data_IF_297195316167
#
_entry.id   IF_297195316167
#
_cell.length_a   1.000
_cell.length_b   1.000
_cell.length_c   1.000
_cell.angle_alpha   90.00
_cell.angle_beta   90.00
_cell.angle_gamma   90.00
#
_symmetry.space_group_name_H-M   'P 1'
#
loop_
_entity.id
_entity.type
_entity.pdbx_description
1 polymer ?
#
# COMPACT_ATOMS: atom_id res chain seq x y z
N UNK A 1 -3.13 10.08 -13.35
CA UNK A 1 -1.61 9.10 -13.93
C UNK A 1 -1.27 7.80 -13.14
N UNK A 2 -1.21 6.97 -13.52
CA UNK A 2 -0.71 5.52 -13.29
C UNK A 2 0.29 5.41 -11.95
N UNK A 3 -0.07 4.75 -10.48
CA UNK A 3 0.94 4.42 -9.49
C UNK A 3 1.65 3.77 -9.85
N UNK A 4 2.19 3.35 -11.35
CA UNK A 4 3.35 2.56 -11.37
C UNK A 4 4.84 3.78 -11.81
N UNK A 5 4.64 5.03 -11.90
CA UNK A 5 5.46 5.88 -11.74
C UNK A 5 6.93 6.06 -11.17
N UNK A 6 6.07 5.36 -9.53
CA UNK A 6 7.40 5.80 -8.59
C UNK A 6 8.38 4.11 -9.02
N UNK A 7 7.94 3.45 -9.46
CA UNK A 7 8.56 1.78 -9.58
C UNK A 7 9.62 2.15 -10.85
N UNK A 8 9.12 2.72 -11.71
CA UNK A 8 9.49 2.97 -12.98
C UNK A 8 11.15 2.95 -13.13
N UNK A 9 11.84 4.28 -12.48
CA UNK A 9 13.25 4.56 -12.33
C UNK A 9 13.97 3.66 -12.02
N UNK A 10 13.34 2.71 -10.79
CA UNK A 10 13.76 2.13 -9.75
C UNK A 10 13.90 0.43 -11.39
N UNK A 11 12.92 0.18 -11.76
CA UNK A 11 12.88 -0.77 -13.02
C UNK A 11 13.81 -0.66 -14.12
N UNK A 12 14.05 0.94 -14.49
CA UNK A 12 15.25 1.19 -15.79
C UNK A 12 16.54 1.14 -14.91
N UNK A 13 16.82 1.50 -13.48
CA UNK A 13 18.18 1.06 -12.84
C UNK A 13 18.44 -0.09 -12.57
N UNK A 14 17.25 -1.45 -12.72
CA UNK A 14 17.42 -2.33 -12.40
C UNK A 14 18.19 -3.12 -14.14
N UNK A 15 17.33 -2.76 -14.83
CA UNK A 15 17.75 -2.83 -16.35
C UNK A 15 18.94 -2.55 -16.54
N UNK A 16 20.01 -1.50 -16.07
CA UNK A 16 21.37 -0.88 -16.46
C UNK A 16 22.25 -1.46 -15.95
N UNK A 17 21.96 -1.86 -14.63
CA UNK A 17 22.99 -2.97 -13.69
C UNK A 17 22.97 -4.10 -14.16
N UNK A 18 21.72 -4.93 -14.44
CA UNK A 18 21.33 -6.59 -13.86
C UNK A 18 22.42 -7.09 -14.74
N UNK A 19 22.45 -6.75 -16.41
CA UNK A 19 23.78 -7.68 -17.01
C UNK A 19 25.23 -7.68 -16.70
N UNK A 20 25.68 -7.23 -15.42
CA UNK A 20 26.67 -7.06 -15.05
C UNK A 20 27.09 -8.18 -13.61
N UNK A 21 25.81 -8.70 -13.69
CA UNK A 21 25.51 -9.99 -12.58
C UNK A 21 25.24 -10.96 -12.97
N UNK A 22 24.28 -10.61 -13.75
CA UNK A 22 23.62 -11.87 -15.04
C UNK A 22 23.98 -12.49 -16.07
N UNK A 23 25.07 -12.10 -16.38
CA UNK A 23 25.88 -12.31 -17.87
C UNK A 23 24.71 -13.18 -18.65
N UNK A 24 23.90 -11.97 -19.30
CA UNK A 24 22.88 -12.09 -20.38
C UNK A 24 21.88 -11.01 -20.77
N UNK A 25 21.25 -10.78 -21.90
CA UNK A 25 20.29 -9.63 -22.15
C UNK A 25 19.56 -9.41 -21.12
N UNK A 26 18.46 -8.39 -20.57
CA UNK A 26 17.47 -8.49 -19.87
C UNK A 26 16.96 -6.87 -20.71
N UNK A 27 15.36 -6.97 -20.43
CA UNK A 27 14.73 -5.85 -21.63
C UNK A 27 13.82 -6.27 -20.32
N UNK A 28 13.15 -4.73 -20.65
CA UNK A 28 11.42 -4.65 -20.23
C UNK A 28 10.70 -5.27 -21.18
N UNK A 29 9.57 -6.29 -20.91
CA UNK A 29 8.16 -6.73 -21.55
C UNK A 29 7.27 -5.71 -21.45
N UNK A 30 6.89 -5.25 -22.20
CA UNK A 30 5.46 -4.38 -22.48
C UNK A 30 4.74 -5.67 -22.51
N UNK A 31 3.43 -5.68 -21.78
CA UNK A 31 2.24 -6.66 -21.44
C UNK A 31 0.87 -5.79 -21.60
N UNK A 32 1.12 -5.66 -23.14
CA UNK A 32 -0.14 -4.87 -23.21
C UNK A 32 -0.77 -3.76 -21.95
N UNK A 33 -2.59 -3.60 -22.86
CA UNK A 33 -3.03 -2.16 -21.66
C UNK A 33 -3.89 -2.76 -20.58
N UNK A 34 -4.58 -3.81 -20.59
CA UNK A 34 -5.01 -4.93 -19.54
C UNK A 34 -4.94 -4.16 -18.22
N UNK A 35 -5.76 -4.88 -17.49
CA UNK A 35 -5.44 -4.89 -16.13
C UNK A 35 -4.54 -5.11 -15.38
N UNK A 36 -3.91 -3.85 -14.24
CA UNK A 36 -2.66 -4.86 -13.76
C UNK A 36 -2.53 -6.21 -13.44
N UNK A 37 -4.14 -6.85 -12.59
CA UNK A 37 -3.73 -7.97 -12.36
C UNK A 37 -3.34 -9.05 -13.19
N UNK A 38 -4.21 -8.89 -14.66
CA UNK A 38 -4.26 -9.64 -15.78
C UNK A 38 -2.57 -9.95 -16.09
N UNK A 39 -2.23 -8.30 -16.53
CA UNK A 39 -0.76 -7.80 -17.02
C UNK A 39 0.71 -9.01 -16.10
N UNK A 40 0.25 -8.96 -14.73
CA UNK A 40 0.95 -9.86 -13.90
C UNK A 40 0.41 -11.34 -14.14
N UNK A 41 -0.70 -12.30 -14.46
CA UNK A 41 -0.94 -13.34 -14.52
C UNK A 41 -0.09 -13.52 -15.73
N UNK A 42 -0.45 -12.87 -16.77
CA UNK A 42 0.39 -13.01 -18.20
C UNK A 42 1.57 -12.95 -18.22
N UNK A 43 2.37 -12.32 -17.29
CA UNK A 43 4.14 -12.45 -17.40
C UNK A 43 4.05 -13.65 -16.32
N UNK A 44 3.94 -14.01 -15.78
CA UNK A 44 3.93 -15.21 -14.80
C UNK A 44 2.81 -16.57 -15.27
N UNK A 45 2.42 -16.63 -16.44
CA UNK A 45 2.02 -18.12 -16.84
C UNK A 45 2.74 -18.11 -18.25
N UNK A 46 2.77 -17.24 -19.33
CA UNK A 46 2.86 -17.27 -20.23
C UNK A 46 4.39 -18.46 -20.88
N UNK A 47 4.28 -18.51 -22.15
CA UNK A 47 5.57 -19.30 -22.53
C UNK A 47 7.36 -18.98 -22.15
N UNK A 48 7.21 -17.95 -21.56
CA UNK A 48 8.72 -16.82 -21.00
C UNK A 48 8.44 -16.90 -19.34
N UNK A 49 7.38 -17.72 -19.02
CA UNK A 49 7.21 -17.48 -17.38
C UNK A 49 8.63 -17.93 -16.87
N UNK A 50 9.35 -18.88 -17.03
CA UNK A 50 10.61 -19.56 -16.89
C UNK A 50 11.55 -18.34 -16.69
N UNK A 51 11.83 -17.32 -17.38
CA UNK A 51 12.97 -16.32 -17.61
C UNK A 51 12.30 -15.14 -17.52
N UNK A 52 10.51 -14.82 -16.97
CA UNK A 52 10.41 -13.52 -16.01
C UNK A 52 10.47 -13.56 -15.33
N UNK A 53 10.96 -11.64 -14.66
CA UNK A 53 10.94 -11.18 -13.40
C UNK A 53 9.87 -10.06 -13.36
N UNK A 54 8.96 -9.97 -12.40
CA UNK A 54 8.35 -8.74 -12.08
C UNK A 54 8.02 -8.37 -10.13
N UNK A 55 8.78 -6.88 -10.65
CA UNK A 55 8.65 -6.65 -9.60
C UNK A 55 6.88 -6.13 -8.91
N UNK A 56 6.56 -6.14 -7.99
CA UNK A 56 5.00 -6.25 -7.45
C UNK A 56 5.08 -5.93 -5.71
N UNK A 57 3.88 -4.83 -5.78
CA UNK A 57 3.88 -4.39 -4.43
C UNK A 57 2.86 -5.67 -3.41
N UNK A 58 2.52 -5.41 -2.74
CA UNK A 58 1.42 -5.79 -1.62
C UNK A 58 -0.03 -6.45 -2.21
N UNK A 59 -0.42 -5.22 -2.94
CA UNK A 59 -1.87 -5.61 -3.55
C UNK A 59 -2.15 -6.60 -4.61
N UNK A 60 -1.38 -6.50 -5.49
CA UNK A 60 -1.34 -7.70 -6.35
C UNK A 60 -1.10 -8.80 -6.45
N UNK A 61 0.36 -8.92 -5.11
CA UNK A 61 0.80 -10.30 -4.40
C UNK A 61 -0.73 -10.68 -4.11
N UNK A 62 -0.90 -9.75 -2.94
CA UNK A 62 -2.20 -10.63 -1.84
C UNK A 62 -3.31 -10.88 -2.50
N UNK A 63 -3.94 -10.58 -4.01
CA UNK A 63 -4.67 -10.61 -4.88
C UNK A 63 -4.69 -12.39 -5.15
N UNK A 64 -3.43 -11.90 -6.59
CA UNK A 64 -3.11 -13.52 -6.85
C UNK A 64 -3.18 -14.59 -5.52
N UNK A 65 -2.67 -14.10 -4.34
CA UNK A 65 -2.44 -15.41 -3.30
C UNK A 65 -4.05 -15.59 -2.92
N UNK A 66 -4.77 -14.86 -2.56
CA UNK A 66 -6.18 -14.96 -2.36
C UNK A 66 -6.69 -16.10 -3.70
N UNK A 67 -7.12 -15.65 -4.89
CA UNK A 67 -6.73 -16.38 -5.94
C UNK A 67 -6.42 -17.81 -5.96
N UNK A 68 -5.34 -18.09 -5.54
CA UNK A 68 -4.87 -19.25 -5.18
C UNK A 68 -5.19 -20.23 -4.51
N UNK A 69 -5.41 -19.78 -3.09
CA UNK A 69 -6.01 -20.65 -2.22
C UNK A 69 -7.66 -20.53 -2.32
N UNK A 70 -8.31 -19.41 -3.26
CA UNK A 70 -9.48 -20.44 -4.10
C UNK A 70 -9.30 -20.77 -5.20
N UNK A 71 -8.39 -22.25 -5.17
CA UNK A 71 -8.07 -22.86 -6.55
C UNK A 71 -8.76 -21.97 -7.87
N UNK A 72 -8.45 -21.06 -8.01
CA UNK A 72 -8.92 -19.88 -9.15
C UNK A 72 -7.37 -19.54 -10.37
N UNK A 73 -6.38 -19.88 -9.48
CA UNK A 73 -4.98 -19.19 -10.17
C UNK A 73 -4.08 -20.41 -9.89
N UNK A 74 -3.65 -20.86 -11.29
CA UNK A 74 -2.57 -21.58 -11.10
C UNK A 74 -1.43 -20.76 -11.21
N UNK A 75 -1.19 -19.17 -10.96
CA UNK A 75 -0.16 -18.44 -11.08
C UNK A 75 0.23 -18.68 -9.82
N UNK A 76 1.81 -18.82 -9.33
CA UNK A 76 2.57 -19.12 -8.43
C UNK A 76 3.84 -18.38 -8.61
N UNK A 77 3.71 -16.93 -7.25
CA UNK A 77 4.73 -16.02 -7.53
C UNK A 77 5.71 -16.52 -6.26
N UNK A 78 6.81 -16.56 -6.80
CA UNK A 78 7.96 -16.74 -5.29
C UNK A 78 8.79 -15.37 -5.64
N UNK A 79 9.01 -14.98 -3.85
CA UNK A 79 9.72 -14.20 -4.08
C UNK A 79 11.36 -14.49 -3.94
N UNK A 80 11.66 -13.34 -4.94
CA UNK A 80 13.38 -13.29 -4.57
C UNK A 80 13.99 -11.56 -3.76
N UNK A 81 13.91 -10.40 -4.04
CA UNK A 81 14.44 -9.76 -3.56
C UNK A 81 13.60 -8.90 -3.37
N UNK A 82 13.85 -8.08 -2.21
CA UNK A 82 12.77 -7.10 -1.26
C UNK A 82 13.31 -5.95 -1.40
N UNK A 83 13.29 -4.86 -2.07
CA UNK A 83 14.08 -3.23 -2.69
C UNK A 83 13.28 -2.52 -1.93
N UNK A 84 12.39 -2.01 -1.64
CA UNK A 84 11.96 -0.77 -0.72
C UNK A 84 11.00 -1.29 0.09
N UNK A 85 10.74 -0.18 1.15
CA UNK A 85 9.54 -0.06 2.10
C UNK A 85 8.75 1.44 1.60
N UNK A 86 7.47 1.03 1.43
CA UNK A 86 6.86 2.21 1.29
C UNK A 86 5.92 2.99 2.34
N UNK A 87 6.62 3.81 3.48
CA UNK A 87 5.91 4.03 3.67
C UNK A 87 4.22 5.15 3.92
N UNK A 88 3.16 4.29 4.73
CA UNK A 88 2.38 5.25 4.63
C UNK A 88 1.95 6.81 5.03
N UNK A 89 1.32 7.82 4.27
CA UNK A 89 1.59 8.60 5.33
C UNK A 89 -0.60 9.30 5.37
N UNK A 90 -0.91 9.60 6.02
CA UNK A 90 -2.18 10.15 6.27
C UNK A 90 -2.15 11.66 6.06
N UNK A 91 -3.06 12.66 4.97
CA UNK A 91 -3.24 13.90 4.88
C UNK A 91 -4.36 14.19 4.69
N UNK A 92 -4.29 15.46 5.29
CA UNK A 92 -5.75 16.62 5.27
C UNK A 92 -5.49 17.52 4.92
N UNK A 93 -6.53 18.22 3.90
CA UNK A 93 -6.92 19.73 3.52
C UNK A 93 -7.05 20.83 4.76
N UNK A 94 -8.28 20.15 5.80
CA UNK A 94 -8.41 21.16 6.84
C UNK A 94 -7.84 21.94 7.50
N UNK A 95 -8.09 22.85 7.61
CA UNK A 95 -7.02 23.70 8.78
C UNK A 95 -7.31 23.36 10.49
N UNK A 96 -6.66 22.31 10.32
CA UNK A 96 -6.46 21.41 11.71
C UNK A 96 -4.85 20.75 11.80
N UNK A 97 -4.90 21.31 13.08
CA UNK A 97 -3.69 20.71 13.36
C UNK A 97 -3.45 19.92 14.85
N UNK A 98 -4.15 18.73 14.60
CA UNK A 98 -4.09 17.47 15.74
C UNK A 98 -2.75 17.26 16.20
N UNK A 99 -2.27 17.64 17.74
CA UNK A 99 -1.06 17.15 18.34
C UNK A 99 -0.75 15.67 18.72
N UNK A 100 -2.13 15.57 18.98
CA UNK A 100 -2.32 13.83 20.20
C UNK A 100 -3.16 13.30 19.34
N UNK A 101 -3.56 12.10 20.00
CA UNK A 101 -4.80 11.44 19.48
C UNK A 101 -6.01 12.22 19.66
N UNK A 102 -6.12 12.29 21.19
CA UNK A 102 -7.83 13.32 21.27
C UNK A 102 -7.85 14.42 20.45
N UNK A 103 -6.66 14.86 20.48
CA UNK A 103 -7.43 16.32 18.83
C UNK A 103 -7.65 15.73 17.79
N UNK A 104 -6.89 14.80 17.37
CA UNK A 104 -7.57 14.24 16.31
C UNK A 104 -8.64 13.45 16.06
N UNK A 105 -9.46 12.39 17.01
CA UNK A 105 -10.80 11.95 17.28
C UNK A 105 -11.60 12.77 17.58
N UNK A 106 -11.72 14.16 18.67
CA UNK A 106 -11.99 15.39 18.65
C UNK A 106 -12.63 16.14 17.37
N UNK A 107 -11.91 16.48 16.66
CA UNK A 107 -12.11 16.62 15.23
C UNK A 107 -12.54 15.96 14.08
N UNK A 108 -12.35 14.58 14.14
CA UNK A 108 -13.29 14.00 13.41
C UNK A 108 -14.64 13.60 13.30
N UNK A 109 -14.61 13.53 15.76
CA UNK A 109 -16.10 13.47 15.47
C UNK A 109 -17.04 14.65 15.64
N UNK A 110 -16.11 15.58 15.44
CA UNK A 110 -16.89 17.37 15.23
C UNK A 110 -17.47 17.34 14.14
N UNK A 111 -16.90 16.31 12.95
CA UNK A 111 -17.92 16.45 11.82
C UNK A 111 -19.25 15.88 11.34
N UNK A 112 -19.57 15.19 12.54
CA UNK A 112 -21.04 15.00 13.11
C UNK A 112 -21.61 14.00 11.63
N UNK A 113 -20.90 13.36 10.84
CA UNK A 113 -21.10 12.10 9.88
C UNK A 113 -19.72 11.44 10.15
N UNK A 114 -19.90 9.85 8.92
CA UNK A 114 -18.87 8.99 8.91
C UNK A 114 -17.49 9.83 8.26
N UNK A 115 -16.46 9.33 8.35
CA UNK A 115 -15.45 9.79 8.06
C UNK A 115 -14.93 9.48 6.94
N UNK A 116 -14.93 10.32 5.70
CA UNK A 116 -14.36 9.91 4.65
C UNK A 116 -13.13 9.79 4.41
N UNK A 117 -12.60 8.73 3.60
CA UNK A 117 -10.61 8.43 3.47
C UNK A 117 -10.98 8.27 2.02
N UNK A 118 -10.18 8.84 1.56
CA UNK A 118 -9.55 8.26 0.21
C UNK A 118 -8.48 7.34 0.58
N UNK A 119 -8.22 6.01 -0.53
CA UNK A 119 -7.27 4.92 -0.03
C UNK A 119 -6.41 4.71 -1.16
N UNK A 120 -5.47 4.39 -1.19
CA UNK A 120 -4.53 3.77 -2.61
C UNK A 120 -5.20 2.47 -2.65
N UNK A 121 -5.69 1.42 -2.36
CA UNK A 121 -6.82 0.19 -2.24
C UNK A 121 -7.34 0.78 -1.16
N UNK A 122 -9.38 -0.12 -1.54
CA UNK A 122 -9.70 0.04 -0.50
C UNK A 122 -9.93 -1.88 -0.14
N UNK A 123 -9.29 -2.24 -1.04
CA UNK A 123 -9.12 -3.90 -0.46
C UNK A 123 -7.65 -4.12 0.38
N UNK A 124 -7.55 -5.48 0.98
CA UNK A 124 -5.92 -5.35 1.35
C UNK A 124 -6.04 -4.93 2.55
N UNK A 125 -4.81 -4.64 2.82
CA UNK A 125 -4.53 -3.71 4.77
C UNK A 125 -5.05 -2.76 4.86
N UNK A 126 -4.67 -1.71 3.81
CA UNK A 126 -5.62 -0.48 3.91
C UNK A 126 -7.49 -0.89 4.42
N UNK A 127 -7.64 -1.73 3.93
CA UNK A 127 -9.36 -2.37 3.93
C UNK A 127 -9.45 -2.82 5.77
N UNK A 128 -8.25 -3.26 6.02
CA UNK A 128 -8.17 -3.83 7.10
C UNK A 128 -8.01 -2.26 8.73
N UNK A 129 -7.16 -1.92 7.79
CA UNK A 129 -6.49 -1.06 8.99
C UNK A 129 -7.74 0.30 9.07
N UNK A 130 -8.86 0.14 7.99
CA UNK A 130 -9.92 1.15 8.42
C UNK A 130 -11.16 0.61 9.79
N UNK A 131 -10.87 -0.77 9.80
CA UNK A 131 -11.59 -1.75 11.04
C UNK A 131 -10.76 -1.10 12.25
N UNK A 132 -9.59 -1.29 12.09
CA UNK A 132 -8.87 -0.92 13.13
C UNK A 132 -9.23 0.31 13.68
N UNK A 133 -9.17 1.19 12.94
CA UNK A 133 -9.37 2.91 13.18
C UNK A 133 -10.90 2.56 14.01
N UNK A 134 -11.78 2.57 13.09
CA UNK A 134 -13.47 2.37 13.51
C UNK A 134 -13.22 2.38 15.16
N UNK A 135 -12.49 0.58 15.00
CA UNK A 135 -12.74 0.36 16.90
C UNK A 135 -11.68 0.69 17.68
N UNK A 136 -10.91 1.86 17.28
CA UNK A 136 -9.90 2.73 17.86
C UNK A 136 -10.32 4.31 18.41
N UNK A 137 -10.96 4.61 17.70
CA UNK A 137 -12.02 5.74 17.78
C UNK A 137 -13.03 6.06 17.99
N UNK A 138 -13.52 4.95 18.09
CA UNK A 138 -15.02 4.85 17.76
C UNK A 138 -16.03 5.30 17.06
N UNK A 139 -15.44 5.86 15.92
CA UNK A 139 -16.05 6.43 14.47
C UNK A 139 -16.54 5.68 14.06
N UNK A 140 -17.53 5.91 12.97
CA UNK A 140 -17.38 5.31 11.49
C UNK A 140 -16.62 5.99 10.17
N UNK A 141 -16.25 4.76 9.39
CA UNK A 141 -15.53 5.78 8.26
C UNK A 141 -15.85 5.04 6.79
N UNK A 142 -15.97 5.81 5.90
CA UNK A 142 -16.34 5.22 4.56
C UNK A 142 -15.16 5.32 3.76
N UNK A 143 -14.56 4.45 2.65
CA UNK A 143 -13.59 4.68 1.85
C UNK A 143 -14.21 4.92 0.82
N UNK A 144 -12.98 5.66 -0.32
CA UNK A 144 -13.21 5.63 -1.84
C UNK A 144 -12.02 4.86 -2.40
N UNK A 145 -11.86 3.91 -2.82
CA UNK A 145 -10.94 3.46 -3.95
C UNK A 145 -10.00 4.43 -5.30
N UNK A 146 -9.07 4.83 -5.22
CA UNK A 146 -8.41 5.31 -5.88
C UNK A 146 -7.37 4.44 -6.39
N UNK A 147 -6.84 3.36 -6.17
CA UNK A 147 -6.17 2.49 -6.71
C UNK A 147 -5.65 3.38 -8.13
N UNK A 148 -6.45 2.75 -9.51
CA UNK A 148 -6.03 3.34 -10.75
C UNK A 148 -5.16 4.52 -10.91
N UNK A 149 -5.40 5.49 -9.79
CA UNK A 149 -4.81 7.09 -10.03
C UNK A 149 -4.61 7.70 -8.68
N UNK A 150 -3.20 7.70 -8.19
CA UNK A 150 -3.26 8.40 -6.96
C UNK A 150 -3.87 9.98 -6.87
N UNK A 151 -3.48 11.06 -8.22
CA UNK A 151 -4.16 11.98 -8.56
C UNK A 151 -5.09 12.50 -8.43
N UNK A 152 -6.24 11.58 -8.72
CA UNK A 152 -7.83 11.95 -8.22
C UNK A 152 -8.00 11.64 -6.73
N UNK A 153 -7.35 10.61 -6.20
CA UNK A 153 -7.06 10.73 -4.62
C UNK A 153 -6.96 12.05 -4.07
N UNK A 154 -6.18 12.60 -4.42
CA UNK A 154 -5.42 13.82 -4.11
C UNK A 154 -6.57 15.06 -4.56
N UNK A 155 -6.92 15.22 -5.72
CA UNK A 155 -7.96 15.86 -6.19
C UNK A 155 -9.36 16.05 -5.59
N UNK A 156 -9.78 14.71 -4.91
CA UNK A 156 -10.94 14.29 -4.59
C UNK A 156 -10.46 14.70 -3.02
N UNK A 157 -9.69 14.86 -2.18
CA UNK A 157 -8.62 15.59 -0.87
C UNK A 157 -9.32 17.17 -1.31
N UNK A 158 -8.98 17.83 -2.08
CA UNK A 158 -8.75 19.32 -2.39
C UNK A 158 -10.40 19.70 -2.39
N UNK A 159 -10.67 19.00 -3.19
CA UNK A 159 -12.65 19.05 -3.66
C UNK A 159 -13.29 19.73 -2.07
N UNK A 160 -12.60 18.86 -0.99
CA UNK A 160 -13.77 18.46 0.03
C UNK A 160 -14.68 17.02 -0.37
N UNK A 161 -14.44 16.57 -1.04
CA UNK A 161 -14.85 14.99 -0.91
C UNK A 161 -14.43 13.64 -0.31
N UNK A 162 -13.34 14.32 0.20
CA UNK A 162 -12.58 13.08 1.10
C UNK A 162 -12.11 14.02 2.62
N UNK A 163 -12.05 13.62 3.57
CA UNK A 163 -11.64 14.25 4.63
C UNK A 163 -9.85 14.30 5.06
N UNK A 164 -9.76 12.70 4.73
CA UNK A 164 -8.57 12.51 4.69
C UNK A 164 -7.76 11.74 3.54
N UNK A 165 -6.71 11.33 3.33
CA UNK A 165 -6.39 10.69 1.90
C UNK A 165 -5.12 9.69 2.83
N UNK A 166 -5.15 8.07 2.89
CA UNK A 166 -4.08 7.63 3.01
C UNK A 166 -3.23 7.36 1.65
N UNK A 167 -1.78 7.41 1.96
CA UNK A 167 -1.02 7.43 0.32
C UNK A 167 -0.22 6.99 0.93
N UNK A 168 0.90 6.44 0.26
CA UNK A 168 2.17 6.29 0.33
C UNK A 168 2.94 7.91 0.69
N UNK A 169 4.12 7.51 1.38
CA UNK A 169 4.70 9.25 1.58
C UNK A 169 5.30 9.41 0.50
N UNK A 170 5.63 8.68 -0.57
CA UNK A 170 6.54 8.90 -1.14
C UNK A 170 5.88 9.44 -2.36
N UNK A 171 4.24 8.83 -2.74
CA UNK A 171 3.21 9.50 -3.85
C UNK A 171 2.76 10.63 -3.34
N UNK A 172 2.55 10.99 -2.20
CA UNK A 172 1.88 11.90 -1.33
C UNK A 172 3.07 13.29 -1.63
N UNK A 173 4.29 13.27 -1.45
CA UNK A 173 5.68 13.99 -1.72
C UNK A 173 5.70 14.07 -3.29
N UNK A 174 5.29 13.52 -4.52
CA UNK A 174 5.72 13.60 -5.59
C UNK A 174 4.29 13.93 -6.30
N UNK A 175 3.04 14.07 -5.82
CA UNK A 175 2.18 14.77 -6.14
C UNK A 175 2.18 16.18 -5.72
N UNK A 176 2.43 16.11 -4.47
CA UNK A 176 2.68 17.35 -4.56
C UNK A 176 3.65 18.79 -5.21
N UNK A 177 4.79 17.90 -5.01
CA UNK A 177 5.92 18.54 -6.18
C UNK A 177 5.86 18.77 -7.41
N UNK A 178 4.41 18.38 -7.95
CA UNK A 178 4.15 18.59 -9.09
C UNK A 178 2.94 19.13 -9.45
N UNK A 179 2.49 19.65 -8.22
CA UNK A 179 1.29 20.60 -8.30
C UNK A 179 1.42 22.10 -8.31
N UNK A 180 1.61 23.00 -9.54
CA UNK A 180 1.68 24.28 -8.78
C UNK A 180 1.04 24.40 -8.18
N UNK A 181 1.27 25.46 -6.99
CA UNK A 181 0.82 26.30 -5.78
C UNK A 181 -0.58 27.38 -6.43
N UNK A 182 -1.80 27.07 -6.25
CA UNK A 182 -3.05 27.48 -6.80
C UNK A 182 -3.86 28.55 -5.70
N UNK A 183 -3.73 29.68 -6.04
CA UNK A 183 -3.52 31.00 -4.89
C UNK A 183 -5.17 30.25 -4.21
N UNK A 184 -5.54 30.22 -3.32
CA UNK A 184 -6.52 30.71 -2.41
C UNK A 184 -7.11 28.99 -2.46
N UNK A 185 -6.13 27.69 -3.19
CA UNK A 185 -6.32 26.60 -2.41
C UNK A 185 -6.24 25.73 -0.91
N UNK A 186 -6.92 25.32 -0.23
CA UNK A 186 -6.33 24.94 1.02
C UNK A 186 -4.83 24.00 0.90
N UNK A 187 -3.87 24.21 1.75
CA UNK A 187 -2.83 23.85 2.15
C UNK A 187 -2.88 22.15 2.53
N UNK A 188 -2.26 21.22 1.69
CA UNK A 188 -2.34 19.76 2.30
C UNK A 188 -1.35 19.80 3.56
N UNK A 189 -1.98 19.14 4.73
CA UNK A 189 -1.35 19.02 6.22
C UNK A 189 -1.09 17.53 6.26
N UNK A 190 0.15 17.05 6.26
CA UNK A 190 0.55 16.07 7.21
C UNK A 190 0.03 15.65 8.06
N UNK A 191 -0.94 14.43 8.67
CA UNK A 191 -0.99 14.25 10.02
C UNK A 191 -0.68 13.26 10.85
N UNK A 192 -0.49 12.63 10.01
CA UNK A 192 0.36 11.32 9.98
C UNK A 192 1.06 10.45 9.54
N UNK A 193 2.46 9.81 10.05
CA UNK A 193 3.11 8.98 9.57
C UNK A 193 3.27 7.78 9.87
N UNK A 194 3.49 6.16 8.86
CA UNK A 194 4.07 5.35 9.23
C UNK A 194 5.29 5.35 10.06
N UNK A 195 6.18 5.74 9.66
CA UNK A 195 7.50 5.96 10.34
C UNK A 195 7.84 6.83 10.97
N UNK A 196 8.62 7.15 11.85
CA UNK A 196 9.10 8.72 12.18
C UNK A 196 9.62 9.65 11.39
N UNK A 197 9.18 10.51 10.85
CA UNK A 197 9.52 11.59 9.94
C UNK A 197 10.92 11.76 10.35
N UNK A 198 11.57 11.80 9.08
CA UNK A 198 13.11 12.47 9.51
C UNK A 198 12.95 14.13 10.02
N UNK A 199 11.78 14.46 9.15
CA UNK A 199 11.51 15.73 9.84
C UNK A 199 10.98 15.58 11.35
N UNK A 200 10.78 15.76 12.28
CA UNK A 200 9.93 15.64 13.66
C UNK A 200 8.88 16.35 13.69
N UNK A 201 8.86 16.96 12.91
CA UNK A 201 6.97 17.66 12.53
C UNK A 201 5.89 17.22 12.71
N UNK A 202 6.18 15.86 11.83
CA UNK A 202 4.69 14.71 11.77
C UNK A 202 4.87 13.81 12.82
N UNK A 203 4.07 13.82 13.27
CA UNK A 203 3.60 12.66 14.42
C UNK A 203 3.83 10.97 14.03
N UNK A 204 4.07 9.98 14.09
CA UNK A 204 3.35 8.40 13.75
C UNK A 204 2.40 8.52 14.41
N UNK A 205 1.90 7.27 13.62
CA UNK A 205 0.37 6.37 14.42
C UNK A 205 0.70 5.80 15.57
N UNK A 206 1.69 5.25 15.59
CA UNK A 206 2.29 4.72 17.22
C UNK A 206 1.98 5.86 18.05
N UNK A 207 2.88 6.85 18.07
CA UNK A 207 3.02 7.85 19.27
C UNK A 207 1.47 8.65 19.41
N UNK A 208 0.64 8.27 18.45
CA UNK A 208 -0.63 8.66 19.02
C UNK A 208 -1.35 7.55 19.86
N UNK A 209 -0.88 6.25 19.52
CA UNK A 209 -1.58 4.68 19.93
C UNK A 209 -2.37 4.55 19.18
N UNK A 210 -2.46 4.84 17.57
CA UNK A 210 -3.71 4.88 16.71
C UNK A 210 -2.89 3.52 15.91
N UNK A 211 -4.13 2.64 15.83
CA UNK A 211 -3.64 1.44 14.46
C UNK A 211 -2.37 1.85 13.50
N UNK A 212 -1.21 1.29 13.15
CA UNK A 212 -0.50 1.27 12.30
C UNK A 212 -0.66 0.64 10.94
N UNK A 213 -0.59 1.33 9.98
CA UNK A 213 -1.19 0.82 8.58
C UNK A 213 0.27 0.08 8.20
N UNK A 214 0.05 -1.59 8.36
CA UNK A 214 0.92 -2.61 7.65
C UNK A 214 1.94 -1.89 6.50
N UNK A 215 3.31 -1.59 6.38
CA UNK A 215 3.75 -1.15 5.31
C UNK A 215 3.33 -1.69 3.93
N UNK A 216 3.25 -0.67 2.98
CA UNK A 216 3.77 -1.24 1.47
C UNK A 216 4.80 -1.22 1.49
N UNK A 217 5.68 -2.45 0.60
CA UNK A 217 6.78 -2.39 -0.35
C UNK A 217 6.61 -3.20 -1.80
N UNK A 218 8.27 -3.19 -2.17
CA UNK A 218 8.02 -3.10 -3.62
C UNK A 218 9.64 -4.44 -3.79
N UNK A 219 8.97 -5.46 -4.25
CA UNK A 219 9.66 -7.10 -4.24
C UNK A 219 9.72 -7.82 -5.43
N UNK A 220 10.84 -8.28 -5.91
CA UNK A 220 10.91 -8.84 -7.29
C UNK A 220 10.44 -10.00 -7.02
N UNK A 221 9.80 -10.88 -8.09
CA UNK A 221 8.82 -12.15 -8.35
C UNK A 221 9.22 -13.02 -9.29
N UNK A 222 9.26 -14.20 -9.55
CA UNK A 222 9.61 -14.99 -10.55
C UNK A 222 8.23 -16.12 -10.34
N UNK A 223 8.01 -16.58 -11.88
CA UNK A 223 6.82 -17.88 -11.48
C UNK A 223 7.91 -19.16 -11.19
N UNK A 224 6.74 -19.86 -10.15
CA UNK A 224 7.03 -21.16 -9.99
C UNK A 224 7.62 -21.91 -11.21
N UNK A 225 7.03 -22.23 -12.05
CA UNK A 225 8.07 -22.56 -13.42
C UNK A 225 9.09 -22.16 -14.01
N UNK A 226 9.94 -21.46 -13.16
CA UNK A 226 11.52 -20.99 -13.41
C UNK A 226 12.14 -21.73 -12.75
N UNK A 227 12.91 -22.69 -13.00
CA UNK A 227 13.88 -23.73 -12.86
C UNK A 227 14.83 -22.43 -11.47
N UNK A 228 14.57 -23.90 -9.96
CA UNK A 228 15.53 -23.11 -8.66
C UNK A 228 17.03 -23.00 -9.31
N UNK A 229 17.92 -23.53 -9.80
CA UNK A 229 19.18 -22.91 -10.39
C UNK A 229 19.23 -21.75 -11.28
N UNK A 230 17.69 -21.30 -11.61
CA UNK A 230 17.95 -20.03 -12.27
C UNK A 230 17.42 -18.98 -11.30
N UNK A 231 16.52 -19.81 -10.52
CA UNK A 231 15.46 -18.91 -9.57
C UNK A 231 16.90 -18.33 -8.61
N UNK A 232 18.01 -18.99 -8.53
CA UNK A 232 18.52 -18.30 -7.35
C UNK A 232 20.08 -17.40 -8.41
N UNK A 233 20.21 -17.90 -8.98
CA UNK A 233 21.36 -16.95 -9.75
C UNK A 233 20.26 -15.69 -9.67
N UNK A 234 19.11 -15.58 -10.67
CA UNK A 234 18.64 -14.18 -10.82
C UNK A 234 18.34 -13.72 -9.18
N UNK A 235 18.17 -14.18 -8.09
CA UNK A 235 18.03 -13.21 -7.09
C UNK A 235 19.63 -13.04 -6.40
N UNK A 236 20.33 -13.83 -6.71
CA UNK A 236 21.81 -13.13 -6.32
C UNK A 236 22.34 -11.79 -7.23
N UNK A 237 21.97 -11.70 -8.36
CA UNK A 237 21.98 -10.52 -9.61
C UNK A 237 20.91 -9.86 -8.90
N UNK A 238 19.95 -9.72 -8.49
CA UNK A 238 18.84 -8.61 -8.15
C UNK A 238 19.45 -8.32 -6.40
N UNK A 239 19.72 -8.97 -5.64
CA UNK A 239 20.40 -8.68 -4.74
C UNK A 239 21.54 -7.90 -5.00
N UNK A 240 22.61 -8.31 -5.53
CA UNK A 240 23.94 -7.79 -6.19
C UNK A 240 23.70 -6.28 -6.63
N UNK A 241 22.63 -6.13 -7.14
CA UNK A 241 21.89 -4.65 -7.70
C UNK A 241 21.31 -4.22 -6.37
N UNK A 242 20.44 -4.21 -5.78
CA UNK A 242 20.01 -3.94 -4.42
C UNK A 242 21.03 -3.54 -3.37
N UNK A 243 22.17 -4.17 -3.47
CA UNK A 243 22.94 -3.70 -2.19
C UNK A 243 24.32 -1.99 -2.81
N UNK A 244 23.68 -1.64 -4.25
CA UNK A 244 24.38 -1.15 -4.56
C UNK A 244 24.57 0.71 -4.06
N UNK A 245 25.15 1.30 -3.73
CA UNK A 245 24.99 2.42 -3.05
C UNK A 245 24.24 3.60 -4.37
N UNK A 246 24.43 3.71 -5.54
CA UNK A 246 23.50 4.19 -6.30
C UNK A 246 21.77 3.78 -6.28
N UNK A 247 22.07 2.98 -5.86
CA UNK A 247 20.41 2.06 -6.53
C UNK A 247 19.69 2.67 -4.70
N UNK A 248 20.43 2.80 -3.80
CA UNK A 248 20.10 2.73 -2.37
C UNK A 248 19.67 4.52 -2.19
N UNK A 249 20.49 5.29 -2.87
CA UNK A 249 20.79 6.76 -3.27
C UNK A 249 19.24 6.68 -3.97
N UNK A 250 18.98 6.15 -4.93
CA UNK A 250 17.94 6.04 -5.58
C UNK A 250 16.43 6.08 -5.22
N UNK A 251 16.54 4.68 -4.11
CA UNK A 251 15.50 4.65 -3.44
C UNK A 251 14.75 5.87 -2.58
N UNK A 252 15.99 6.29 -1.61
CA UNK A 252 15.85 7.89 -1.06
C UNK A 252 15.31 8.71 -1.50
N UNK A 253 15.79 8.83 -2.68
CA UNK A 253 15.34 10.14 -3.92
C UNK A 253 13.80 10.22 -4.30
N UNK A 254 13.75 9.02 -4.31
CA UNK A 254 12.10 8.79 -4.34
C UNK A 254 11.38 8.23 -2.92
N UNK A 255 12.00 9.08 -2.27
CA UNK A 255 11.08 9.41 -0.93
C UNK A 255 10.87 7.59 0.11
N UNK A 256 11.24 6.52 -0.79
CA UNK A 256 10.98 5.37 -0.14
C UNK A 256 12.46 4.89 0.78
N UNK A 257 11.86 4.26 1.25
CA UNK A 257 12.80 3.58 2.31
C UNK A 257 13.41 2.05 1.52
N UNK A 258 15.37 2.09 1.38
CA UNK A 258 15.63 1.00 1.20
C UNK A 258 15.87 -0.38 1.89
N UNK A 259 15.74 -1.39 1.48
CA UNK A 259 15.75 -2.59 2.35
C UNK A 259 16.74 -3.13 1.95
N UNK A 260 18.58 -3.38 2.25
CA UNK A 260 19.27 -3.96 1.69
C UNK A 260 19.57 -5.20 2.67
N UNK A 261 18.65 -6.35 1.94
CA UNK A 261 18.21 -7.82 2.82
C UNK A 261 18.91 -8.41 1.89
N UNK A 262 19.24 -9.82 2.41
CA UNK A 262 19.57 -10.96 1.59
C UNK A 262 18.58 -11.66 1.36
N UNK A 263 19.01 -12.24 0.03
CA UNK A 263 17.46 -13.23 -0.52
C UNK A 263 16.29 -13.67 0.32
N UNK A 264 17.34 -14.34 1.64
CA UNK A 264 16.75 -15.16 2.17
C UNK A 264 15.61 -14.39 3.27
N UNK A 265 16.14 -13.77 3.65
CA UNK A 265 15.79 -12.25 4.47
C UNK A 265 14.41 -11.91 3.68
N UNK A 266 14.32 -11.49 2.98
CA UNK A 266 13.46 -10.85 1.72
C UNK A 266 12.39 -11.97 1.44
N UNK A 267 12.73 -13.19 1.57
CA UNK A 267 11.63 -14.10 1.17
C UNK A 267 10.87 -14.14 2.22
N UNK A 268 11.80 -14.67 3.94
CA UNK A 268 11.06 -14.60 5.00
C UNK A 268 10.26 -13.28 5.44
N UNK A 269 10.38 -12.27 4.92
CA UNK A 269 9.93 -10.65 5.08
C UNK A 269 8.23 -11.41 4.33
N UNK A 270 8.39 -11.41 3.25
CA UNK A 270 6.90 -11.34 2.63
C UNK A 270 6.28 -12.59 2.65
N UNK A 271 6.68 -13.81 2.92
CA UNK A 271 6.10 -15.06 3.97
C UNK A 271 5.51 -14.31 5.13
N UNK A 272 5.87 -13.98 5.97
CA UNK A 272 5.57 -13.05 7.08
C UNK A 272 4.72 -12.49 6.87
N UNK A 273 4.69 -11.43 5.94
CA UNK A 273 3.53 -10.53 5.80
C UNK A 273 2.44 -11.14 4.97
N UNK A 274 2.66 -12.08 4.48
CA UNK A 274 1.27 -13.02 4.24
C UNK A 274 0.74 -13.90 5.34
N UNK A 275 1.04 -14.61 6.23
CA UNK A 275 0.60 -14.71 7.56
C UNK A 275 0.03 -13.48 8.06
N UNK A 276 0.36 -12.66 8.65
CA UNK A 276 -0.06 -11.22 8.70
C UNK A 276 -1.55 -11.21 8.06
N UNK A 277 -1.35 -11.06 7.08
CA UNK A 277 -2.71 -10.68 6.28
C UNK A 277 -3.85 -12.06 6.35
N UNK A 278 -3.08 -12.97 6.49
CA UNK A 278 -4.93 -14.46 6.42
C UNK A 278 -4.86 -14.24 7.45
N UNK A 279 -3.95 -13.83 8.85
CA UNK A 279 -4.46 -14.11 10.27
C UNK A 279 -5.51 -12.78 10.64
N UNK A 280 -5.21 -11.65 10.06
CA UNK A 280 -5.73 -10.65 9.95
C UNK A 280 -7.41 -10.54 9.03
N UNK A 281 -7.41 -11.15 7.70
CA UNK A 281 -8.44 -11.22 6.95
C UNK A 281 -9.75 -12.36 7.58
N UNK A 282 -9.18 -13.44 8.23
CA UNK A 282 -9.93 -14.58 8.76
C UNK A 282 -10.34 -13.64 9.75
N UNK A 283 -9.54 -13.21 11.04
CA UNK A 283 -10.38 -12.07 11.84
C UNK A 283 -11.03 -11.53 11.71
N UNK A 284 -11.02 -10.36 10.56
CA UNK A 284 -12.27 -9.77 9.89
C UNK A 284 -13.82 -10.52 9.64
N UNK A 285 -13.11 -11.83 8.95
CA UNK A 285 -14.46 -12.29 8.66
C UNK A 285 -15.01 -12.79 9.91
N UNK A 286 -14.73 -12.96 10.75
CA UNK A 286 -15.17 -14.18 12.36
C UNK A 286 -15.88 -12.91 12.96
N UNK A 287 -15.81 -11.25 12.53
CA UNK A 287 -16.20 -10.51 13.09
C UNK A 287 -17.79 -10.42 13.34
N UNK A 288 -18.49 -10.48 14.79
CA UNK A 288 -19.18 -10.77 15.22
C UNK A 288 -20.16 -9.25 14.26
N UNK A 289 -21.64 -9.26 13.38
CA UNK A 289 -21.86 -8.39 12.94
C UNK A 289 -22.84 -6.96 13.77
N UNK A 290 -22.45 -7.35 14.96
CA UNK A 290 -23.29 -6.43 16.27
C UNK A 290 -22.91 -5.13 16.06
N UNK A 291 -23.71 -4.57 15.29
CA UNK A 291 -24.13 -2.88 15.99
C UNK A 291 -24.59 -2.34 14.78
N UNK A 292 -25.45 -2.92 13.53
CA UNK A 292 -26.21 -2.00 12.27
C UNK A 292 -27.69 -2.36 13.13
N UNK A 293 -28.10 -1.03 13.91
CA UNK A 293 -29.62 -0.86 13.74
C UNK A 293 -30.61 -2.20 14.78
N UNK A 294 -31.17 -1.73 16.24
CA UNK A 294 -32.13 -1.69 16.43
C UNK A 294 -32.74 -0.16 17.31
N UNK A 295 -33.02 0.75 16.31
CA UNK A 295 -33.84 1.63 16.41
C UNK A 295 -34.99 1.24 16.18
N UNK A 296 -35.98 1.10 17.77
CA UNK A 296 -37.29 0.34 17.65
C UNK A 296 -37.82 0.58 18.82
N UNK A 297 -38.49 1.92 18.56
CA UNK A 297 -39.62 2.08 19.19
C UNK A 297 -39.96 1.92 20.87
N UNK A 298 -39.63 2.87 21.71
CA UNK A 298 -40.32 2.63 22.55
C UNK A 298 -41.79 3.06 22.34
N UNK A 299 -42.48 1.99 22.34
CA UNK A 299 -44.12 2.38 21.93
C UNK A 299 -44.48 2.38 23.52
N UNK A 300 -45.49 3.27 24.52
CA UNK A 300 -46.00 3.68 25.32
C UNK A 300 -47.11 3.15 25.37
N UNK A 301 -47.64 1.92 26.26
CA UNK A 301 -48.63 1.37 26.68
C UNK A 301 -49.37 2.14 27.43
N UNK A 302 -50.86 2.71 27.41
CA UNK A 302 -51.39 3.19 28.35
C UNK A 302 -51.85 2.14 29.44
N UNK A 303 -52.32 2.43 30.83
CA UNK A 303 -52.88 1.29 31.73
C UNK A 303 -54.23 1.42 31.43
N UNK A 304 -54.57 -0.04 31.04
CA UNK A 304 -55.93 -0.59 31.33
C UNK A 304 -56.13 -0.77 32.77
N UNK A 305 -57.79 -0.15 33.15
CA UNK A 305 -58.49 -0.59 34.20
C UNK A 305 -58.69 -2.27 34.35
#
# INVERSE_FOLDING_TARGET
MARAQLLDPLVRHYLKHLPQYWSGKVAIREIGRSQMLDRVRAAMNDERADRTVTLMTPLPYGQIYDEQLAMRSEVRPIPLQMVAKRPWCLASTYDVRPRNRTGFTNWLSGLNRPVRIGLASAQGMPAIWIKAMERKTGLAWVSTDFFANAEQGLSSLFSGQQDVLLETCAEMSRMLSNRAAVPGEPKLQLLLSEQPSANKSVANFAQWQLPTPAPSWAVWFVSSKMPETRRNRVAAALNAVTLREDTQALIRELGQEPMPMSVSASQAYVESWLGDWKSIKNWMNNLPEKAQGVSGAAASRPPRG
#
